data_IF_700756481177
#
_entry.id   IF_700756481177
#
_cell.length_a   1.000
_cell.length_b   1.000
_cell.length_c   1.000
_cell.angle_alpha   90.00
_cell.angle_beta   90.00
_cell.angle_gamma   90.00
#
_symmetry.space_group_name_H-M   'P 1'
#
loop_
_entity.id
_entity.type
_entity.pdbx_description
1 polymer ?
#
# COMPACT_ATOMS: atom_id res chain seq x y z
N UNK A 1 -6.13 24.21 -11.99
CA UNK A 1 -6.33 23.72 -11.46
C UNK A 1 -7.95 22.72 -10.80
N UNK A 2 -7.90 21.53 -11.56
CA UNK A 2 -8.82 20.82 -11.12
C UNK A 2 -9.20 20.21 -9.82
N UNK A 3 -9.73 21.00 -8.82
CA UNK A 3 -10.24 20.96 -7.25
C UNK A 3 -10.97 19.15 -7.23
N UNK A 4 -11.36 18.71 -7.91
CA UNK A 4 -12.45 17.80 -7.70
C UNK A 4 -11.84 16.11 -7.88
N UNK A 5 -10.50 16.72 -8.33
CA UNK A 5 -9.77 15.27 -8.40
C UNK A 5 -8.79 14.93 -7.49
N UNK A 6 -8.15 13.56 -6.45
CA UNK A 6 -7.77 13.67 -5.93
C UNK A 6 -6.49 12.87 -6.44
N UNK A 7 -5.24 12.78 -5.90
CA UNK A 7 -4.32 11.88 -4.70
C UNK A 7 -4.63 11.03 -3.59
N UNK A 8 -5.13 9.65 -3.99
CA UNK A 8 -5.12 8.98 -3.26
C UNK A 8 -4.41 7.77 -2.69
N UNK A 9 -3.52 7.65 -1.96
CA UNK A 9 -2.95 6.36 -1.16
C UNK A 9 -3.15 5.12 -0.69
N UNK A 10 -3.05 4.13 -0.67
CA UNK A 10 -3.82 2.92 -0.20
C UNK A 10 -2.30 2.14 0.07
N UNK A 11 -2.88 1.46 1.38
CA UNK A 11 -2.29 0.82 1.92
C UNK A 11 -2.71 -0.96 2.16
N UNK A 12 -1.99 -2.04 1.26
CA UNK A 12 -2.93 -3.27 1.77
C UNK A 12 -2.03 -3.96 2.38
N UNK A 13 -2.82 -5.00 3.64
CA UNK A 13 -2.19 -5.37 4.34
C UNK A 13 -2.32 -6.62 4.31
N UNK A 14 -1.45 -7.39 3.37
CA UNK A 14 -1.10 -8.23 2.51
C UNK A 14 -0.28 -9.24 3.05
N UNK A 15 -0.38 -10.26 3.57
CA UNK A 15 0.09 -11.53 3.96
C UNK A 15 0.11 -13.02 3.02
N UNK A 16 -0.99 -13.05 2.81
CA UNK A 16 -1.50 -14.55 2.11
C UNK A 16 -2.79 -14.18 1.45
N UNK A 17 -2.74 -14.57 -0.02
CA UNK A 17 -3.71 -14.33 -0.55
C UNK A 17 -3.59 -12.74 -1.68
N UNK A 18 -4.97 -12.57 -2.09
CA UNK A 18 -5.07 -11.38 -2.62
C UNK A 18 -6.30 -10.67 -2.45
N UNK A 19 -6.66 -10.75 -1.12
CA UNK A 19 -8.30 -10.24 -0.38
C UNK A 19 -8.11 -8.84 -0.89
N UNK A 20 -6.69 -8.31 0.22
CA UNK A 20 -6.95 -6.88 0.92
C UNK A 20 -6.91 -6.36 -0.54
N UNK A 21 -5.31 -6.21 -1.18
CA UNK A 21 -5.16 -5.61 -2.52
C UNK A 21 -6.17 -5.85 -3.59
N UNK A 22 -6.81 -6.92 -4.07
CA UNK A 22 -8.30 -6.78 -4.23
C UNK A 22 -9.37 -5.97 -3.91
N UNK A 23 -9.84 -6.15 -2.59
CA UNK A 23 -10.34 -4.60 -1.56
C UNK A 23 -10.19 -3.64 -2.41
N UNK A 24 -8.77 -3.29 -2.36
CA UNK A 24 -8.44 -1.99 -2.21
C UNK A 24 -8.49 -1.71 -4.01
N UNK A 25 -7.62 -2.13 -4.72
CA UNK A 25 -8.31 -2.31 -6.08
C UNK A 25 -9.58 -1.98 -6.56
N UNK A 26 -10.76 -2.42 -6.36
CA UNK A 26 -11.84 -2.42 -6.27
C UNK A 26 -13.07 -1.00 -6.00
N UNK A 27 -12.16 -0.48 -4.46
CA UNK A 27 -12.66 1.01 -3.98
C UNK A 27 -11.90 1.85 -4.95
N UNK A 28 -10.57 1.35 -5.15
CA UNK A 28 -9.72 2.71 -6.18
C UNK A 28 -10.36 2.72 -8.01
N UNK A 29 -10.98 1.69 -8.12
CA UNK A 29 -11.87 1.90 -9.59
C UNK A 29 -13.44 2.63 -9.39
N UNK A 30 -14.10 2.58 -8.01
CA UNK A 30 -15.45 3.10 -7.79
C UNK A 30 -14.62 4.81 -7.52
N UNK A 31 -13.94 5.13 -6.96
CA UNK A 31 -13.51 6.31 -6.49
C UNK A 31 -12.91 7.31 -7.54
N UNK A 32 -12.54 6.36 -8.58
CA UNK A 32 -12.56 7.37 -10.15
C UNK A 32 -13.17 7.15 -11.30
N UNK A 33 -14.93 6.62 -11.11
CA UNK A 33 -16.21 6.25 -11.60
C UNK A 33 -16.54 7.76 -10.98
N UNK A 34 -16.47 8.22 -9.37
CA UNK A 34 -17.16 9.09 -9.05
C UNK A 34 -16.41 10.31 -8.97
N UNK A 35 -14.65 10.14 -9.27
CA UNK A 35 -14.05 11.01 -9.38
C UNK A 35 -13.47 11.29 -10.56
N UNK A 36 -13.34 11.27 -11.81
CA UNK A 36 -12.55 11.23 -12.78
C UNK A 36 -11.47 12.20 -12.84
N UNK A 37 -10.55 11.73 -13.34
CA UNK A 37 -9.13 12.39 -13.26
C UNK A 37 -8.33 12.57 -12.21
N UNK A 38 -8.57 11.70 -10.68
CA UNK A 38 -8.08 11.40 -9.78
C UNK A 38 -6.86 10.09 -9.88
N UNK A 39 -6.39 10.35 -9.19
CA UNK A 39 -4.84 9.45 -9.27
C UNK A 39 -4.66 8.40 -7.60
N UNK A 40 -4.90 7.14 -7.94
CA UNK A 40 -4.65 6.19 -6.72
C UNK A 40 -3.74 5.55 -6.93
N UNK A 41 -2.78 5.42 -5.84
CA UNK A 41 -1.26 4.78 -5.80
C UNK A 41 -1.36 3.58 -4.97
N UNK A 42 -1.53 2.50 -5.24
CA UNK A 42 -1.23 1.13 -4.36
C UNK A 42 -0.50 1.07 -3.62
N UNK A 43 0.14 0.59 -2.36
CA UNK A 43 1.06 -0.10 -1.89
C UNK A 43 0.29 -1.58 -1.39
N UNK A 44 1.22 -2.77 -2.10
CA UNK A 44 0.65 -3.91 -1.26
C UNK A 44 2.10 -4.85 -1.49
N UNK A 45 2.14 -5.79 -0.35
CA UNK A 45 2.86 -6.53 -0.68
C UNK A 45 3.05 -7.72 -1.59
N UNK A 46 1.53 -8.05 -2.26
CA UNK A 46 1.21 -8.96 -3.39
C UNK A 46 0.94 -8.35 -4.55
N UNK A 47 1.21 -9.18 -5.79
CA UNK A 47 0.87 -8.82 -7.24
C UNK A 47 -0.48 -9.25 -7.25
N UNK A 48 -1.33 -8.80 -7.78
CA UNK A 48 -2.28 -9.54 -8.27
C UNK A 48 -2.26 -10.00 -9.69
N UNK A 49 -2.27 -11.41 -10.32
CA UNK A 49 -1.94 -11.67 -11.09
C UNK A 49 -2.76 -11.05 -12.50
N UNK A 50 -2.28 -11.25 -13.75
CA UNK A 50 -3.52 -10.53 -14.45
C UNK A 50 -4.14 -9.00 -14.46
N UNK A 51 -3.60 -8.51 -13.59
CA UNK A 51 -4.36 -7.03 -13.16
C UNK A 51 -3.92 -6.27 -14.49
N UNK A 52 -4.90 -5.98 -15.07
CA UNK A 52 -5.51 -4.89 -16.22
C UNK A 52 -5.77 -3.74 -15.36
N UNK A 53 -5.05 -2.73 -14.95
CA UNK A 53 -5.41 -1.43 -14.11
C UNK A 53 -5.65 0.06 -15.09
N UNK A 54 -7.03 0.34 -14.87
CA UNK A 54 -7.26 1.28 -15.66
C UNK A 54 -6.33 2.43 -15.51
N UNK A 55 -6.65 3.50 -16.12
CA UNK A 55 -5.58 4.84 -16.11
C UNK A 55 -5.68 5.64 -14.57
N UNK A 56 -5.37 6.20 -14.16
CA UNK A 56 -5.06 6.74 -12.74
C UNK A 56 -5.09 5.67 -11.74
N UNK A 57 -4.52 4.35 -12.07
CA UNK A 57 -4.43 2.95 -10.72
C UNK A 57 -3.07 2.98 -11.27
N UNK A 58 -2.29 2.24 -10.10
CA UNK A 58 -0.84 1.85 -10.26
C UNK A 58 -0.94 1.49 -8.69
N UNK A 59 0.17 0.67 -9.20
CA UNK A 59 0.69 -0.18 -7.47
C UNK A 59 2.10 -0.36 -7.67
N UNK A 60 2.48 -0.31 -6.01
CA UNK A 60 3.72 -0.25 -5.93
C UNK A 60 3.85 -1.77 -5.00
N UNK A 61 4.48 -2.80 -5.72
CA UNK A 61 4.97 -3.67 -4.68
C UNK A 61 6.02 -3.51 -3.46
N UNK A 62 5.78 -3.93 -2.37
CA UNK A 62 6.75 -4.26 -1.36
C UNK A 62 7.24 -5.25 -1.61
N UNK A 63 8.58 -5.67 -0.80
CA UNK A 63 9.14 -6.63 -0.32
C UNK A 63 7.80 -7.33 0.72
N UNK A 64 8.28 -8.81 -0.31
CA UNK A 64 7.14 -9.66 0.61
C UNK A 64 7.33 -9.95 1.98
N UNK A 65 6.22 -10.10 2.56
CA UNK A 65 6.92 -10.80 3.79
C UNK A 65 5.58 -12.01 3.97
N UNK A 66 5.57 -12.99 5.26
CA UNK A 66 4.48 -14.28 6.10
C UNK A 66 4.36 -13.69 7.11
N UNK A 67 3.29 -14.14 7.64
CA UNK A 67 3.01 -14.87 8.59
C UNK A 67 3.42 -16.13 9.58
N UNK A 68 4.18 -16.40 10.18
CA UNK A 68 4.54 -17.96 10.49
C UNK A 68 3.28 -18.68 11.37
N UNK A 69 3.95 -19.88 11.98
CA UNK A 69 2.67 -20.58 12.33
C UNK A 69 2.73 -19.90 13.86
N UNK A 70 3.14 -18.98 14.34
CA UNK A 70 2.94 -18.34 15.76
C UNK A 70 2.05 -16.91 15.82
N UNK A 71 2.04 -16.68 14.59
CA UNK A 71 1.31 -15.26 14.17
C UNK A 71 2.64 -13.95 14.07
N UNK A 72 3.99 -14.03 13.98
CA UNK A 72 4.52 -13.16 13.88
C UNK A 72 5.14 -13.31 12.57
N UNK A 73 5.22 -12.06 11.96
CA UNK A 73 5.36 -11.59 10.72
C UNK A 73 7.22 -11.52 10.02
N UNK A 74 6.94 -12.60 8.86
CA UNK A 74 8.73 -12.56 8.14
C UNK A 74 9.41 -12.25 7.16
N UNK A 75 10.52 -11.78 6.79
CA UNK A 75 10.63 -11.71 5.30
C UNK A 75 10.09 -12.90 4.83
N UNK A 76 9.36 -12.90 3.13
CA UNK A 76 8.87 -14.26 2.56
C UNK A 76 10.20 -14.50 1.63
N UNK A 77 11.06 -13.37 1.00
CA UNK A 77 11.60 -13.71 -0.16
C UNK A 77 13.15 -13.51 0.20
N UNK A 78 13.33 -12.18 1.02
CA UNK A 78 14.67 -11.97 0.66
C UNK A 78 15.22 -12.48 2.34
N UNK A 79 16.67 -13.14 2.45
CA UNK A 79 16.78 -13.51 2.94
C UNK A 79 18.19 -12.41 3.80
N UNK A 80 17.01 -11.53 4.95
CA UNK A 80 17.24 -10.48 5.75
C UNK A 80 16.87 -10.72 7.02
N UNK A 81 17.43 -9.60 7.62
CA UNK A 81 16.43 -9.48 9.18
C UNK A 81 15.10 -9.08 8.99
N UNK A 82 14.54 -9.38 9.62
CA UNK A 82 13.25 -8.62 9.82
C UNK A 82 13.26 -6.91 10.37
N UNK A 83 13.83 -6.39 11.02
CA UNK A 83 14.01 -5.17 11.15
C UNK A 83 14.83 -4.45 10.32
N UNK A 84 15.41 -5.03 9.29
CA UNK A 84 16.41 -4.38 8.21
C UNK A 84 15.05 -4.82 7.15
N UNK A 85 14.16 -5.44 7.17
CA UNK A 85 13.13 -5.22 5.63
C UNK A 85 11.75 -4.33 6.04
N UNK A 86 11.64 -4.43 7.73
CA UNK A 86 11.09 -2.92 8.12
C UNK A 86 11.44 -1.82 7.80
N UNK A 87 12.89 -1.33 7.96
CA UNK A 87 13.23 -0.48 7.93
C UNK A 87 13.40 0.13 5.84
N UNK A 88 13.50 -0.99 5.42
CA UNK A 88 13.32 -1.02 3.74
C UNK A 88 11.67 -0.66 3.61
N UNK A 89 10.45 -1.37 3.63
CA UNK A 89 9.57 -1.50 3.76
C UNK A 89 9.06 -0.03 4.12
N UNK A 90 9.07 0.76 5.71
CA UNK A 90 8.66 1.91 5.74
C UNK A 90 9.26 3.10 5.17
N UNK A 91 10.56 2.79 5.09
CA UNK A 91 11.29 3.99 3.67
C UNK A 91 10.46 4.03 2.63
N UNK A 92 10.46 2.98 2.13
CA UNK A 92 9.51 3.16 0.54
C UNK A 92 8.22 3.88 0.75
N UNK A 93 7.64 3.61 2.07
CA UNK A 93 5.85 3.69 2.03
C UNK A 93 6.33 5.83 2.15
N UNK A 94 6.94 5.71 3.15
CA UNK A 94 7.11 7.57 3.75
C UNK A 94 7.82 8.00 2.42
N UNK A 95 8.29 7.40 1.52
CA UNK A 95 8.87 8.19 0.38
C UNK A 95 8.05 8.68 -0.99
N UNK A 96 7.50 7.24 -0.72
CA UNK A 96 5.92 7.79 -1.99
C UNK A 96 5.31 8.72 -1.11
N UNK A 97 4.73 8.76 0.43
CA UNK A 97 4.09 9.56 1.04
C UNK A 97 4.26 10.91 0.17
N UNK A 98 6.06 11.20 0.73
CA UNK A 98 5.99 12.55 0.37
C UNK A 98 6.32 13.24 -0.66
N UNK A 99 6.48 12.61 -1.71
CA UNK A 99 6.85 12.46 -3.53
C UNK A 99 5.52 13.19 -3.97
N UNK A 100 4.69 12.16 -3.17
CA UNK A 100 3.30 11.93 -3.99
C UNK A 100 2.30 12.86 -3.55
N UNK A 101 2.44 12.87 -2.41
CA UNK A 101 1.59 14.09 -1.53
C UNK A 101 0.27 13.66 -1.66
N UNK A 102 -0.50 12.53 -1.23
CA UNK A 102 -1.83 12.42 -0.94
C UNK A 102 -2.69 12.77 -0.40
N UNK A 103 -3.72 13.22 -1.02
CA UNK A 103 -4.76 14.34 0.25
C UNK A 103 -5.26 13.00 0.79
N UNK A 104 -5.66 11.82 0.66
CA UNK A 104 -6.06 10.66 1.47
C UNK A 104 -5.11 9.50 1.68
N UNK A 105 -5.02 9.10 2.71
CA UNK A 105 -4.29 8.14 2.92
C UNK A 105 -5.09 6.90 3.35
N UNK A 106 -5.41 5.68 2.94
CA UNK A 106 -6.54 4.21 3.10
C UNK A 106 -5.48 3.17 3.41
N UNK A 107 -5.85 3.18 4.48
CA UNK A 107 -5.08 1.71 5.55
C UNK A 107 -5.90 0.71 5.60
N UNK A 108 -5.59 -0.33 5.04
CA UNK A 108 -6.28 -1.92 5.24
C UNK A 108 -5.09 -2.88 5.76
N UNK A 109 -5.69 -3.36 7.09
CA UNK A 109 -6.47 -2.52 7.76
C UNK A 109 -6.03 -2.38 9.42
N UNK A 110 -4.86 -2.86 9.97
CA UNK A 110 -4.08 -2.34 10.44
C UNK A 110 -3.84 -0.93 10.80
N UNK A 111 -3.97 0.00 11.62
CA UNK A 111 -3.95 1.79 11.08
C UNK A 111 -2.52 1.79 11.16
N UNK A 112 -1.48 1.13 11.74
CA UNK A 112 -0.21 1.59 11.78
C UNK A 112 0.66 0.70 10.97
N UNK A 113 0.16 -0.51 10.32
CA UNK A 113 0.38 -1.56 9.22
C UNK A 113 1.65 -2.32 10.13
N UNK A 114 1.66 -3.37 9.53
CA UNK A 114 2.65 -4.53 9.59
C UNK A 114 4.07 -3.96 10.76
N UNK A 115 4.42 -4.45 11.71
CA UNK A 115 5.38 -3.87 12.40
C UNK A 115 5.56 -2.49 12.74
N UNK A 116 4.08 -1.73 12.66
CA UNK A 116 4.06 -0.63 12.89
C UNK A 116 4.64 0.22 11.56
N UNK A 117 5.12 -0.03 10.45
CA UNK A 117 6.09 0.43 9.30
C UNK A 117 5.34 1.39 9.17
N UNK A 118 4.26 1.50 9.00
CA UNK A 118 3.35 3.31 8.60
C UNK A 118 3.37 4.55 9.74
N UNK A 119 4.12 4.00 10.76
CA UNK A 119 4.50 5.05 11.88
C UNK A 119 5.24 6.39 11.72
N UNK A 120 6.51 6.18 10.81
CA UNK A 120 7.09 6.82 10.50
C UNK A 120 6.73 7.98 9.47
N UNK A 121 5.56 7.54 8.25
CA UNK A 121 4.81 8.36 7.63
C UNK A 121 3.48 8.99 7.93
N UNK A 122 3.19 8.34 9.14
CA UNK A 122 1.77 9.07 9.79
C UNK A 122 2.28 10.17 10.38
N UNK A 123 3.37 10.17 11.06
CA UNK A 123 4.45 11.47 11.55
C UNK A 123 3.85 12.66 10.36
N UNK A 124 4.53 12.15 9.23
CA UNK A 124 4.72 13.46 8.34
C UNK A 124 3.87 14.09 7.99
N UNK A 125 2.54 12.64 8.13
CA UNK A 125 1.56 13.70 7.46
C UNK A 125 0.72 14.60 8.49
#
# INVERSE_FOLDING_TARGET
MNRNTLHVMMYSHDGFGLGHVQRNLGIARRLLELSPGSNVLVLAGTMPPDTDLPAGIDLIKLPSILKNGTGNWLPRTLSIHKDELKSVRSGIIRHVATTFRPDVFLVDFVPTGVWGELKPTLKYL
#
